data_IF_648278728043
#
_entry.id   IF_648278728043
#
_cell.length_a   1.000
_cell.length_b   1.000
_cell.length_c   1.000
_cell.angle_alpha   90.00
_cell.angle_beta   90.00
_cell.angle_gamma   90.00
#
_symmetry.space_group_name_H-M   'P 1'
#
loop_
_entity.id
_entity.type
_entity.pdbx_description
1 polymer ?
#
# COMPACT_ATOMS: atom_id res chain seq x y z
N UNK A 1 -12.42 -27.32 -7.20
CA UNK A 1 -12.52 -26.58 -7.86
C UNK A 1 -14.25 -25.75 -6.45
N UNK A 2 -14.40 -25.18 -6.27
CA UNK A 2 -14.26 -23.52 -6.62
C UNK A 2 -14.81 -22.69 -5.65
N UNK A 3 -13.59 -21.90 -5.29
CA UNK A 3 -14.39 -20.94 -4.30
C UNK A 3 -13.91 -19.46 -4.77
N UNK A 4 -15.25 -19.60 -5.79
CA UNK A 4 -16.02 -17.99 -6.30
C UNK A 4 -16.25 -17.43 -5.01
N UNK A 5 -15.02 -16.73 -4.37
CA UNK A 5 -15.40 -15.86 -3.35
C UNK A 5 -15.08 -14.34 -4.14
N UNK A 6 -15.80 -13.91 -4.51
CA UNK A 6 -16.35 -12.30 -4.87
C UNK A 6 -16.27 -11.79 -3.68
N UNK A 7 -15.27 -11.76 -2.82
CA UNK A 7 -15.00 -10.89 -1.87
C UNK A 7 -14.08 -9.55 -2.38
N UNK A 8 -15.67 -8.76 -1.58
CA UNK A 8 -15.29 -7.02 -1.96
C UNK A 8 -14.19 -6.97 -0.55
N UNK A 9 -12.93 -6.48 -1.56
CA UNK A 9 -11.65 -5.81 -0.84
C UNK A 9 -11.77 -4.41 -0.74
N UNK A 10 -11.30 -3.97 -0.03
CA UNK A 10 -11.05 -2.15 -0.03
C UNK A 10 -9.82 -1.78 0.43
N UNK A 11 -8.75 -0.96 -0.60
CA UNK A 11 -7.51 -0.88 0.17
C UNK A 11 -7.94 1.00 0.66
N UNK A 12 -7.30 0.84 1.64
CA UNK A 12 -7.93 2.66 2.69
C UNK A 12 -6.50 3.07 3.11
N UNK A 13 -6.56 4.27 2.75
CA UNK A 13 -5.32 5.24 3.60
C UNK A 13 -6.12 5.64 4.82
N UNK A 14 -5.06 5.74 5.89
CA UNK A 14 -5.41 6.43 7.37
C UNK A 14 -3.90 7.33 7.48
N UNK A 15 -4.51 9.00 8.09
CA UNK A 15 -3.87 10.18 8.82
C UNK A 15 -3.60 9.37 10.32
N UNK A 16 -2.30 9.03 10.26
CA UNK A 16 -2.05 8.70 11.92
C UNK A 16 -1.22 9.67 12.30
N UNK A 17 -1.83 10.38 13.36
CA UNK A 17 -0.96 11.48 14.71
C UNK A 17 -0.30 10.72 15.55
N UNK A 18 -0.58 9.69 15.49
CA UNK A 18 0.51 8.85 17.08
C UNK A 18 -0.56 8.61 18.22
N UNK A 19 -1.92 8.98 18.44
CA UNK A 19 -3.09 8.95 18.83
C UNK A 19 -4.00 8.33 18.18
N UNK A 20 -4.00 8.99 17.29
CA UNK A 20 -5.73 8.61 16.62
C UNK A 20 -5.53 8.39 15.12
N UNK A 21 -6.04 7.73 14.05
CA UNK A 21 -5.97 7.05 12.75
C UNK A 21 -7.45 8.05 11.97
N UNK A 22 -7.58 8.43 11.26
CA UNK A 22 -8.36 9.42 10.39
C UNK A 22 -8.54 8.36 9.15
N UNK A 23 -9.28 8.19 8.54
CA UNK A 23 -9.31 7.33 7.46
C UNK A 23 -9.35 8.61 6.57
N UNK A 24 -8.78 8.62 5.34
CA UNK A 24 -8.24 9.63 4.55
C UNK A 24 -9.43 9.33 2.89
N UNK A 25 -9.27 7.87 2.41
CA UNK A 25 -9.77 7.08 1.10
C UNK A 25 -10.17 6.03 1.56
N UNK A 26 -10.59 5.82 0.49
CA UNK A 26 -11.33 4.04 0.51
C UNK A 26 -11.21 4.23 -1.25
N UNK A 27 -11.16 3.09 -1.80
CA UNK A 27 -11.04 2.84 -3.20
C UNK A 27 -11.34 0.77 -2.92
N UNK A 28 -12.55 0.74 -4.08
CA UNK A 28 -13.00 -1.08 -4.37
C UNK A 28 -11.58 -1.52 -4.74
N UNK A 29 -11.75 -2.66 -4.06
CA UNK A 29 -10.79 -3.70 -5.00
C UNK A 29 -11.73 -5.31 -5.05
N UNK A 30 -11.77 -5.57 -6.25
CA UNK A 30 -12.82 -6.60 -6.29
C UNK A 30 -11.58 -7.90 -6.63
N UNK A 31 -11.87 -9.01 -6.00
CA UNK A 31 -10.39 -9.85 -5.56
C UNK A 31 -10.48 -10.86 -7.38
N UNK A 32 -11.24 -10.64 -7.89
CA UNK A 32 -10.91 -11.40 -9.35
C UNK A 32 -9.88 -10.45 -10.16
N UNK A 33 -9.16 -9.20 -10.01
CA UNK A 33 -7.92 -8.66 -9.94
C UNK A 33 -6.66 -9.30 -9.33
N UNK A 34 -5.37 -8.99 -10.17
CA UNK A 34 -4.54 -9.79 -9.76
C UNK A 34 -3.56 -8.20 -8.72
N UNK A 35 -2.38 -9.19 -8.00
CA UNK A 35 -2.06 -8.63 -7.27
C UNK A 35 -1.35 -7.64 -7.37
N UNK A 36 -0.85 -7.39 -8.79
CA UNK A 36 -0.60 -5.75 -9.53
C UNK A 36 -1.05 -4.79 -9.06
N UNK A 37 -2.82 -4.78 -9.65
CA UNK A 37 -4.01 -3.91 -9.47
C UNK A 37 -3.43 -3.57 -8.06
N UNK A 38 -4.03 -4.06 -6.92
CA UNK A 38 -4.21 -4.01 -5.64
C UNK A 38 -2.87 -3.11 -5.16
N UNK A 39 -2.06 -3.05 -5.76
CA UNK A 39 -0.22 -2.60 -5.59
C UNK A 39 -0.51 -1.40 -6.37
N UNK A 40 -0.99 -0.96 -7.43
CA UNK A 40 -1.51 0.29 -8.01
C UNK A 40 -2.37 0.95 -7.46
N UNK A 41 -3.34 0.47 -7.54
CA UNK A 41 -4.59 1.28 -6.20
C UNK A 41 -3.79 1.57 -5.05
N UNK A 42 -2.99 1.38 -4.12
CA UNK A 42 -2.10 1.90 -3.28
C UNK A 42 -1.31 3.25 -3.77
N UNK A 43 -0.57 3.14 -4.84
CA UNK A 43 0.26 3.85 -5.02
C UNK A 43 -0.73 5.36 -5.57
N UNK A 44 -1.85 4.97 -6.38
CA UNK A 44 -3.14 5.86 -6.67
C UNK A 44 -3.59 6.87 -5.18
N UNK A 45 -3.97 5.94 -4.33
CA UNK A 45 -4.26 6.80 -3.31
C UNK A 45 -3.41 7.51 -2.46
N UNK A 46 -2.07 6.81 -2.33
CA UNK A 46 -0.76 7.72 -2.15
C UNK A 46 -0.71 9.13 -2.58
N UNK A 47 -0.52 9.52 -3.92
CA UNK A 47 -0.55 10.09 -5.24
C UNK A 47 -1.84 11.01 -4.63
N UNK A 48 -3.00 11.14 -4.32
CA UNK A 48 -4.42 12.01 -4.18
C UNK A 48 -3.95 11.67 -2.75
N UNK A 49 -3.16 11.36 -2.03
CA UNK A 49 -2.85 12.44 -0.30
C UNK A 49 -2.01 13.00 -0.52
N UNK A 50 -0.71 13.01 -1.46
CA UNK A 50 -0.12 13.96 -1.70
C UNK A 50 -0.11 14.90 -2.39
N UNK A 51 -1.05 14.86 -3.51
CA UNK A 51 -1.75 16.25 -4.12
C UNK A 51 -2.86 16.76 -2.92
N UNK A 52 -3.41 16.40 -2.00
CA UNK A 52 -4.25 17.67 -1.22
C UNK A 52 -3.21 18.16 -0.17
N UNK A 53 -1.73 18.44 -0.66
CA UNK A 53 -1.15 18.75 0.40
C UNK A 53 -0.78 18.24 1.33
N UNK A 54 -0.63 16.73 1.68
CA UNK A 54 -0.30 16.22 2.52
C UNK A 54 0.66 15.38 2.98
N UNK A 55 2.28 15.65 3.48
CA UNK A 55 3.30 14.90 3.22
C UNK A 55 3.67 14.28 4.85
N UNK A 56 3.11 13.08 4.56
CA UNK A 56 3.72 12.28 5.74
C UNK A 56 5.11 11.74 5.80
N UNK A 57 4.99 11.86 7.39
CA UNK A 57 6.63 11.46 7.63
C UNK A 57 7.16 10.43 7.83
N UNK A 58 6.57 9.29 7.67
CA UNK A 58 6.28 8.16 7.64
C UNK A 58 5.20 7.24 6.93
N UNK A 59 5.17 6.36 6.30
CA UNK A 59 4.60 5.69 5.43
C UNK A 59 4.29 4.08 5.84
N UNK A 60 3.61 3.71 6.82
CA UNK A 60 3.29 2.44 7.06
C UNK A 60 2.22 1.40 6.39
N UNK A 61 3.52 0.41 5.78
CA UNK A 61 2.18 -0.35 4.66
C UNK A 61 2.36 -1.98 5.39
N UNK A 62 1.29 -2.82 5.07
CA UNK A 62 1.21 -3.84 5.56
C UNK A 62 2.39 -4.93 4.49
N UNK A 63 2.37 -6.03 4.60
CA UNK A 63 3.26 -7.06 4.31
C UNK A 63 3.06 -7.76 3.20
N UNK A 64 2.20 -7.54 2.54
CA UNK A 64 1.63 -7.95 1.15
C UNK A 64 1.91 -6.88 0.32
N UNK A 65 2.12 -5.30 0.89
CA UNK A 65 2.69 -4.49 -0.22
C UNK A 65 4.67 -4.33 0.20
N UNK A 66 4.91 -4.70 1.64
CA UNK A 66 5.99 -5.16 1.65
C UNK A 66 6.98 -6.02 0.56
N UNK A 67 6.20 -7.34 0.42
CA UNK A 67 7.02 -7.87 -0.70
C UNK A 67 6.93 -7.11 -2.20
N UNK A 68 6.09 -5.97 -2.61
CA UNK A 68 6.15 -6.00 -3.96
C UNK A 68 7.00 -5.27 -4.20
N UNK A 69 8.29 -5.53 -5.01
CA UNK A 69 9.43 -4.61 -5.20
C UNK A 69 9.07 -3.68 -5.87
N UNK A 70 7.84 -3.45 -6.93
CA UNK A 70 7.67 -2.54 -8.05
C UNK A 70 6.81 -1.18 -7.17
N UNK A 71 5.96 -1.48 -5.88
CA UNK A 71 5.58 -1.16 -5.29
C UNK A 71 6.04 0.00 -4.09
N UNK A 72 7.48 -0.87 -3.72
CA UNK A 72 8.36 -0.33 -3.08
C UNK A 72 9.26 1.04 -3.89
N UNK A 73 9.66 0.40 -5.01
CA UNK A 73 10.55 1.52 -6.12
C UNK A 73 9.10 3.06 -6.46
N UNK A 74 7.93 2.46 -6.11
CA UNK A 74 7.43 3.77 -6.64
C UNK A 74 7.34 4.50 -4.90
N UNK A 75 7.58 4.16 -4.32
CA UNK A 75 7.02 4.95 -2.81
C UNK A 75 8.43 5.91 -2.78
N UNK A 76 9.97 5.12 -3.32
CA UNK A 76 11.42 5.64 -3.36
C UNK A 76 11.64 7.06 -4.16
N UNK A 77 10.72 6.60 -5.27
CA UNK A 77 10.82 7.84 -6.72
C UNK A 77 10.14 9.14 -5.99
N UNK A 78 9.02 8.86 -5.10
CA UNK A 78 7.92 9.51 -4.69
C UNK A 78 8.78 10.57 -3.49
N UNK A 79 10.14 9.57 -2.90
CA UNK A 79 10.62 9.97 -1.97
C UNK A 79 9.82 9.68 -0.49
N UNK A 80 9.22 8.88 -0.63
CA UNK A 80 8.72 8.65 0.39
C UNK A 80 9.12 7.79 1.48
N UNK A 81 9.25 8.28 2.51
CA UNK A 81 9.76 7.18 3.69
C UNK A 81 8.86 6.46 4.18
N UNK A 82 9.17 5.03 4.71
CA UNK A 82 8.32 3.91 4.55
C UNK A 82 9.03 2.57 5.74
N UNK A 83 8.23 2.11 6.46
CA UNK A 83 8.05 0.85 7.44
C UNK A 83 7.37 -0.28 6.84
N UNK A 84 7.65 -0.93 6.91
CA UNK A 84 6.52 -2.72 5.92
C UNK A 84 7.19 -3.54 6.49
N UNK A 85 6.51 -4.67 6.79
CA UNK A 85 6.60 -5.95 7.15
C UNK A 85 7.11 -6.56 5.67
N UNK A 86 8.38 -7.06 5.63
CA UNK A 86 8.49 -8.10 5.01
C UNK A 86 8.98 -9.53 5.19
N UNK A 87 8.13 -10.45 4.22
CA UNK A 87 8.71 -11.96 4.42
C UNK A 87 9.92 -12.29 4.78
N UNK A 88 10.09 -13.31 5.31
CA UNK A 88 11.13 -13.94 5.97
C UNK A 88 12.23 -14.59 4.96
N UNK A 89 11.53 -14.52 3.78
CA UNK A 89 12.27 -15.27 3.14
C UNK A 89 12.69 -14.97 1.36
N UNK A 90 12.88 -13.34 1.98
CA UNK A 90 13.24 -12.54 1.03
C UNK A 90 14.70 -12.85 0.78
N UNK A 91 15.02 -13.35 -0.20
CA UNK A 91 16.27 -12.85 -0.59
C UNK A 91 16.83 -11.58 -0.74
N UNK A 92 17.32 -10.79 0.06
CA UNK A 92 17.97 -9.54 0.43
C UNK A 92 19.34 -9.90 -0.72
N UNK A 93 19.61 -9.11 -1.93
CA UNK A 93 20.91 -8.65 -2.48
C UNK A 93 20.85 -7.43 -2.13
N UNK A 94 21.56 -7.09 -1.20
CA UNK A 94 21.92 -5.56 -0.35
C UNK A 94 22.95 -5.35 -1.64
N UNK A 95 23.31 -4.49 -2.03
CA UNK A 95 24.37 -4.04 -2.63
C UNK A 95 25.81 -3.75 -1.53
#
# INVERSE_FOLDING_TARGET
>A
MDKTNNKIVTVTTHYYDGKKSLPLDIKLYQHSYSLEEKASIGIELIDQTLNRGHHPGIVLIDTDYGNNTIFLKKLEERKLKYLGGIAKNRLRSIP
#
